data_IF_269028298992
#
_entry.id   IF_269028298992
#
_cell.length_a   1.000
_cell.length_b   1.000
_cell.length_c   1.000
_cell.angle_alpha   90.00
_cell.angle_beta   90.00
_cell.angle_gamma   90.00
#
_symmetry.space_group_name_H-M   'P 1'
#
loop_
_entity.id
_entity.type
_entity.pdbx_description
1 polymer ?
#
# COMPACT_ATOMS: atom_id res chain seq x y z
N UNK A 1 3.19 -5.24 -15.35
CA UNK A 1 2.16 -5.66 -13.65
C UNK A 1 3.08 -6.46 -12.87
N UNK A 2 2.75 -5.41 -11.60
CA UNK A 2 3.84 -6.35 -10.41
C UNK A 2 2.65 -7.22 -9.42
N UNK A 3 3.24 -8.05 -8.74
CA UNK A 3 2.35 -8.84 -7.74
C UNK A 3 2.32 -7.52 -6.52
N UNK A 4 1.67 -8.39 -5.31
CA UNK A 4 2.53 -7.95 -4.10
C UNK A 4 2.40 -8.86 -3.34
N UNK A 5 3.19 -9.24 -2.14
CA UNK A 5 3.77 -9.81 -1.18
C UNK A 5 3.58 -9.47 -0.13
N UNK A 6 2.21 -9.40 0.62
CA UNK A 6 2.00 -9.20 2.32
C UNK A 6 2.60 -9.61 3.34
N UNK A 7 2.96 -8.78 4.45
CA UNK A 7 3.95 -9.32 5.79
C UNK A 7 2.66 -9.87 6.56
N UNK A 8 2.88 -11.06 7.01
CA UNK A 8 1.96 -11.49 7.86
C UNK A 8 1.42 -10.20 8.93
N UNK A 9 2.28 -9.34 9.48
CA UNK A 9 1.31 -8.36 10.37
C UNK A 9 0.39 -7.32 9.03
N UNK A 10 0.77 -7.01 7.91
CA UNK A 10 0.19 -6.09 7.00
C UNK A 10 -1.51 -7.20 6.83
N UNK A 11 -1.19 -8.38 6.42
CA UNK A 11 -2.63 -9.39 6.60
C UNK A 11 -3.47 -9.01 7.15
N UNK A 12 -2.88 -9.52 8.85
CA UNK A 12 -3.58 -9.01 10.27
C UNK A 12 -4.22 -7.67 10.44
N UNK A 13 -3.37 -6.66 9.92
CA UNK A 13 -4.15 -5.70 10.18
C UNK A 13 -4.95 -5.06 9.18
N UNK A 14 -5.17 -5.84 7.86
CA UNK A 14 -6.19 -5.75 6.53
C UNK A 14 -7.22 -6.32 7.37
N UNK A 15 -7.11 -7.33 8.01
CA UNK A 15 -7.93 -8.27 8.72
C UNK A 15 -9.50 -7.65 9.47
N UNK A 16 -8.06 -6.68 10.55
CA UNK A 16 -9.32 -5.74 10.94
C UNK A 16 -9.79 -4.65 11.20
N UNK A 17 -9.53 -4.45 9.59
CA UNK A 17 -9.93 -2.61 8.95
C UNK A 17 -11.49 -2.85 8.77
N UNK A 18 -12.84 -2.31 8.46
CA UNK A 18 -13.46 -2.06 8.32
C UNK A 18 -14.25 -2.47 6.48
N UNK A 19 -14.60 -3.14 5.83
CA UNK A 19 -14.90 -3.65 4.81
C UNK A 19 -14.59 -2.59 3.79
N UNK A 20 -15.34 -1.22 4.10
CA UNK A 20 -14.92 -0.09 2.90
C UNK A 20 -13.77 0.10 3.10
N UNK A 21 -13.28 0.44 3.97
CA UNK A 21 -11.57 1.00 3.93
C UNK A 21 -10.52 0.27 3.54
N UNK A 22 -10.69 -1.31 3.73
CA UNK A 22 -9.97 -2.11 3.41
C UNK A 22 -9.95 -2.31 1.83
N UNK A 23 -11.48 -2.65 1.23
CA UNK A 23 -11.62 -2.43 -0.28
C UNK A 23 -10.74 -1.21 -0.92
N UNK A 24 -10.89 -0.20 -0.20
CA UNK A 24 -10.16 1.03 -1.02
C UNK A 24 -9.26 1.02 -0.96
N UNK A 25 -8.27 0.13 0.20
CA UNK A 25 -6.87 -0.15 -0.03
C UNK A 25 -6.22 -0.96 -1.14
N UNK A 26 -6.94 -2.12 -1.20
CA UNK A 26 -6.84 -3.32 -1.86
C UNK A 26 -6.82 -2.61 -3.46
N UNK A 27 -7.90 -2.10 -3.69
CA UNK A 27 -8.26 -1.14 -4.95
C UNK A 27 -7.01 -0.19 -4.98
N UNK A 28 -6.94 0.53 -4.41
CA UNK A 28 -5.17 1.59 -4.62
C UNK A 28 -3.96 0.07 -4.74
N UNK A 29 -3.85 -0.43 -4.18
CA UNK A 29 -2.41 -1.67 -4.49
C UNK A 29 -2.88 -2.31 -5.89
N UNK A 30 -4.00 -2.77 -6.08
CA UNK A 30 -3.94 -3.36 -7.23
C UNK A 30 -3.83 -2.58 -8.50
N UNK A 31 -3.67 -0.90 -8.40
CA UNK A 31 -3.78 0.22 -9.92
C UNK A 31 -2.43 0.91 -9.10
N UNK A 32 -1.52 0.27 -8.05
CA UNK A 32 -0.24 0.29 -8.16
C UNK A 32 0.29 -0.42 -8.77
N UNK A 33 0.14 -2.19 -8.72
CA UNK A 33 0.79 -2.87 -9.53
C UNK A 33 0.66 -3.11 -11.23
N UNK A 34 -0.59 -2.61 -11.27
CA UNK A 34 -0.71 -2.14 -12.44
C UNK A 34 0.15 -1.13 -13.71
N UNK A 35 0.16 0.02 -12.65
CA UNK A 35 1.04 1.44 -13.47
C UNK A 35 2.13 1.80 -12.28
N UNK A 36 2.84 0.64 -11.58
CA UNK A 36 4.14 1.32 -10.80
C UNK A 36 5.30 1.75 -11.49
N UNK A 37 5.44 1.69 -12.96
CA UNK A 37 6.69 2.61 -13.36
C UNK A 37 6.10 4.08 -13.97
N UNK A 38 4.89 4.35 -13.33
CA UNK A 38 4.20 5.63 -14.44
C UNK A 38 3.55 6.20 -13.12
N UNK A 39 3.44 6.06 -11.61
CA UNK A 39 3.15 6.52 -10.66
C UNK A 39 4.31 7.07 -10.28
N UNK A 40 4.16 8.17 -9.46
CA UNK A 40 5.16 8.83 -8.18
C UNK A 40 5.12 8.16 -6.94
N UNK A 41 6.04 7.92 -6.91
CA UNK A 41 6.67 7.32 -5.17
C UNK A 41 7.22 8.27 -4.59
N UNK A 42 6.46 8.11 -2.93
CA UNK A 42 7.12 8.98 -2.75
C UNK A 42 8.15 8.11 -1.27
N UNK A 43 9.05 8.17 -1.44
CA UNK A 43 9.95 7.70 -0.26
C UNK A 43 10.16 7.94 0.77
N UNK A 44 10.26 7.34 1.99
CA UNK A 44 10.38 7.63 3.21
C UNK A 44 11.84 8.16 3.75
N UNK A 45 12.04 8.89 4.70
CA UNK A 45 12.98 9.78 4.95
C UNK A 45 14.05 8.62 6.67
N UNK A 46 14.58 9.32 6.73
CA UNK A 46 15.64 8.53 8.18
C UNK A 46 15.44 6.99 8.21
N UNK A 47 15.60 6.52 9.17
CA UNK A 47 15.93 5.03 9.22
C UNK A 47 14.82 3.90 8.23
N UNK A 48 13.72 4.69 7.36
CA UNK A 48 12.93 4.08 6.41
C UNK A 48 13.37 4.40 4.99
N UNK A 49 14.59 5.07 4.80
CA UNK A 49 14.92 5.45 3.59
C UNK A 49 15.15 4.21 2.69
N UNK A 50 14.71 3.98 1.48
CA UNK A 50 14.67 2.88 0.40
C UNK A 50 12.60 2.75 0.22
N UNK A 51 12.17 3.00 1.64
CA UNK A 51 10.39 2.52 1.36
C UNK A 51 9.80 3.53 1.32
N UNK A 52 8.61 3.07 0.36
CA UNK A 52 7.60 4.32 -0.05
C UNK A 52 6.53 4.37 0.45
N UNK A 53 5.80 5.36 0.84
CA UNK A 53 4.52 5.12 1.09
C UNK A 53 3.52 5.54 -0.02
N UNK A 54 2.10 4.91 0.18
CA UNK A 54 1.26 5.16 -0.54
C UNK A 54 0.17 5.54 0.19
N UNK A 55 -0.71 6.83 -0.11
CA UNK A 55 -1.59 7.66 0.94
C UNK A 55 -2.73 6.93 0.33
N UNK A 56 -3.78 6.50 1.17
CA UNK A 56 -5.36 6.14 0.91
C UNK A 56 -5.88 6.33 2.12
N UNK A 57 -6.45 7.78 1.93
CA UNK A 57 -7.39 8.34 3.31
C UNK A 57 -6.58 8.85 3.83
N UNK A 58 -6.45 8.41 5.10
CA UNK A 58 -5.86 8.50 6.32
C UNK A 58 -4.93 7.25 6.46
N UNK A 59 -5.10 6.52 5.75
CA UNK A 59 -4.32 5.27 5.68
C UNK A 59 -2.90 5.32 4.72
N UNK A 60 -1.53 4.67 5.10
CA UNK A 60 -0.58 4.63 4.58
C UNK A 60 -0.35 2.96 4.38
N UNK A 61 0.15 2.83 3.02
CA UNK A 61 0.45 1.34 2.72
C UNK A 61 1.47 1.39 2.32
#
# INVERSE_FOLDING_TARGET
MYRFDFTAGAERELDHLDSLTRTRILKRLKRLGENADVIQHEELTGPLSDLFKLRVGDYRV
#
